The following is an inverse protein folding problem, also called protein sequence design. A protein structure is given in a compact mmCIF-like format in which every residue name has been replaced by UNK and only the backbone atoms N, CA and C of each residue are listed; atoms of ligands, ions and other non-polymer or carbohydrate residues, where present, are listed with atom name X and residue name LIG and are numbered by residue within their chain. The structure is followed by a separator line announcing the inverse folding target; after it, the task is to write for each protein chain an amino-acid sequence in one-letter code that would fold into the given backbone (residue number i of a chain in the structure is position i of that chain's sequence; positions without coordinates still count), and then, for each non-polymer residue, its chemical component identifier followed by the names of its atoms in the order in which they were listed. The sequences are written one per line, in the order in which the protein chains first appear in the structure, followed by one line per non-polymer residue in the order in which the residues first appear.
data_IF_660117347760
#
_entry.id   IF_660117347760
#
_cell.length_a   1.000
_cell.length_b   1.000
_cell.length_c   1.000
_cell.angle_alpha   90.00
_cell.angle_beta   90.00
_cell.angle_gamma   90.00
#
_symmetry.space_group_name_H-M   'P 1'
#
loop_
_entity.id
_entity.type
_entity.pdbx_description
1 polymer ?
#
# COMPACT_ATOMS: atom_id res chain seq x y z
N UNK A 1 5.94 -9.94 -3.79
CA UNK A 1 4.55 -9.65 -3.56
C UNK A 1 4.50 -7.83 -4.09
N UNK A 2 3.07 -7.99 -4.16
CA UNK A 2 2.88 -6.68 -4.70
C UNK A 2 1.92 -6.04 -3.93
N UNK A 3 1.61 -4.76 -3.85
CA UNK A 3 0.99 -4.42 -2.98
C UNK A 3 -0.45 -4.36 -2.75
N UNK A 4 -1.09 -5.21 -3.93
CA UNK A 4 -2.35 -6.00 -3.95
C UNK A 4 -2.47 -7.40 -3.18
N UNK A 5 -1.89 -8.15 -3.62
CA UNK A 5 -1.38 -9.45 -2.71
C UNK A 5 -1.05 -8.79 -0.83
N UNK A 6 -0.23 -7.88 -0.96
CA UNK A 6 -0.14 -7.62 1.01
C UNK A 6 -1.49 -7.17 1.70
N UNK A 7 -2.21 -6.34 0.97
CA UNK A 7 -3.59 -5.89 1.05
C UNK A 7 -4.37 -6.69 1.43
N UNK A 8 -4.38 -8.04 0.35
CA UNK A 8 -5.69 -8.96 0.23
C UNK A 8 -4.85 -9.98 1.50
N UNK A 9 -3.62 -10.26 2.07
CA UNK A 9 -2.95 -11.51 3.39
C UNK A 9 -3.63 -10.24 4.19
N UNK A 10 -3.32 -9.19 4.13
CA UNK A 10 -3.84 -8.43 5.48
C UNK A 10 -5.45 -8.38 5.57
N UNK A 11 -6.28 -8.47 4.75
CA UNK A 11 -7.65 -8.34 4.60
C UNK A 11 -8.47 -9.62 5.19
N UNK A 12 -7.62 -10.87 4.49
CA UNK A 12 -8.55 -12.00 4.79
C UNK A 12 -7.64 -13.22 5.54
N UNK A 13 -6.47 -12.82 6.06
CA UNK A 13 -5.78 -13.89 7.04
C UNK A 13 -6.72 -13.54 8.32
N UNK A 14 -6.72 -14.65 9.18
CA UNK A 14 -7.09 -14.02 10.92
C UNK A 14 -6.34 -13.63 11.94
N UNK A 15 -5.13 -13.94 11.09
CA UNK A 15 -3.62 -13.65 12.12
C UNK A 15 -3.21 -12.41 11.83
N UNK A 16 -4.16 -11.71 10.78
CA UNK A 16 -3.67 -10.35 10.37
C UNK A 16 -4.87 -8.91 10.13
N UNK A 17 -4.24 -7.94 10.56
CA UNK A 17 -5.58 -6.81 10.82
C UNK A 17 -5.24 -5.53 9.74
N UNK A 18 -5.90 -5.34 8.63
CA UNK A 18 -5.59 -4.54 7.82
C UNK A 18 -5.86 -3.38 7.98
N UNK A 19 -6.36 -2.95 9.42
CA UNK A 19 -6.19 -1.62 10.20
C UNK A 19 -5.12 -1.07 10.73
N UNK A 20 -4.50 -2.17 10.86
CA UNK A 20 -2.91 -2.10 11.54
C UNK A 20 -2.14 -1.36 10.41
N UNK A 21 -2.56 -1.24 9.37
CA UNK A 21 -1.48 -1.29 8.33
C UNK A 21 -1.91 0.30 7.67
N UNK A 22 -0.44 1.10 7.47
CA UNK A 22 -0.51 2.51 7.16
C UNK A 22 -0.07 2.54 5.32
N UNK A 23 -1.00 2.66 4.43
CA UNK A 23 -0.86 2.54 3.05
C UNK A 23 -0.37 3.97 2.53
N UNK A 24 1.10 3.93 1.87
CA UNK A 24 1.86 5.22 1.57
C UNK A 24 1.02 5.08 -0.43
N UNK A 25 0.66 5.89 -0.91
CA UNK A 25 0.69 6.49 -2.09
C UNK A 25 0.89 7.89 -2.71
N UNK A 26 1.19 7.80 -4.02
CA UNK A 26 1.75 8.99 -4.36
C UNK A 26 0.07 10.13 -4.83
N UNK A 27 0.26 11.09 -4.46
CA UNK A 27 -0.90 11.92 -5.01
C UNK A 27 -0.71 13.05 -5.43
N UNK A 28 -1.07 13.36 -6.59
CA UNK A 28 -0.85 15.21 -6.93
C UNK A 28 -1.81 15.74 -6.51
N UNK A 29 -1.40 17.03 -5.55
CA UNK A 29 -2.22 18.32 -5.32
C UNK A 29 -1.71 18.05 -3.97
N UNK A 30 -0.77 17.39 -3.44
CA UNK A 30 -0.53 17.88 -1.88
C UNK A 30 1.00 18.17 -1.75
N UNK A 31 1.28 19.28 -0.56
CA UNK A 31 2.74 19.63 -0.22
C UNK A 31 3.41 18.61 -0.62
N UNK A 32 3.51 17.27 -0.03
CA UNK A 32 4.46 16.19 0.54
C UNK A 32 4.78 14.89 -0.84
N UNK A 33 3.69 15.46 -1.79
CA UNK A 33 3.89 14.42 -3.16
C UNK A 33 3.18 13.25 -2.82
N UNK A 34 2.71 12.76 -1.64
CA UNK A 34 1.71 11.34 -1.23
C UNK A 34 0.85 11.73 0.13
N UNK A 35 0.41 10.67 -0.02
CA UNK A 35 -0.82 10.85 1.15
C UNK A 35 -0.33 9.09 1.67
N UNK A 36 -1.32 9.25 3.40
CA UNK A 36 -0.83 7.97 4.06
C UNK A 36 -2.13 7.89 4.50
N UNK A 37 -2.97 6.48 4.22
CA UNK A 37 -4.22 6.17 4.94
C UNK A 37 -3.66 4.92 5.31
N UNK A 38 -4.77 4.82 6.72
CA UNK A 38 -4.84 3.64 7.30
C UNK A 38 -5.94 2.58 6.49
N UNK A 39 -5.24 1.25 7.05
CA UNK A 39 -5.93 -0.08 5.73
C UNK A 39 -7.77 0.41 6.61
N UNK A 40 -8.19 1.06 7.71
CA UNK A 40 -9.39 0.83 7.81
C UNK A 40 -10.42 2.07 7.06
N UNK A 41 -9.66 2.90 6.23
CA UNK A 41 -10.03 3.76 5.09
C UNK A 41 -10.68 2.91 4.03
N UNK A 42 -10.15 1.51 3.99
CA UNK A 42 -10.04 0.86 2.66
C UNK A 42 -11.43 0.55 2.51
N UNK A 43 -12.50 0.50 1.55
CA UNK A 43 -14.17 0.55 1.47
C UNK A 43 -13.45 -0.69 0.73
N UNK A 44 -12.79 -1.16 -0.75
CA UNK A 44 -13.26 -2.29 -1.18
C UNK A 44 -11.48 -2.22 -2.31
N UNK A 45 -11.22 -3.64 -2.08
CA UNK A 45 -10.04 -3.72 -2.89
C UNK A 45 -10.36 -4.83 -4.30
N UNK A 46 -10.29 -3.96 -5.12
CA UNK A 46 -10.69 -4.62 -6.61
C UNK A 46 -9.35 -5.14 -7.40
N UNK A 47 -9.38 -5.29 -8.54
CA UNK A 47 -8.55 -6.09 -9.32
C UNK A 47 -7.18 -5.45 -9.18
N UNK A 48 -7.33 -4.07 -9.62
CA UNK A 48 -6.06 -2.89 -10.25
C UNK A 48 -5.98 -1.67 -9.36
N UNK A 49 -7.15 -1.74 -8.56
CA UNK A 49 -7.55 -0.45 -7.43
C UNK A 49 -7.89 -0.57 -6.20
N UNK A 50 -7.52 0.10 -5.13
CA UNK A 50 -8.81 0.02 -3.91
C UNK A 50 -9.31 1.18 -4.10
N UNK A 51 -10.75 1.05 -3.16
CA UNK A 51 -11.47 2.38 -2.89
C UNK A 51 -11.66 2.95 -1.61
N UNK A 52 -11.40 3.77 -1.15
CA UNK A 52 -11.89 4.66 -0.56
C UNK A 52 -12.88 5.38 0.10
N UNK A 53 -13.69 5.58 0.92
CA UNK A 53 -14.19 6.81 0.97
C UNK A 53 -14.67 7.88 -0.50
N UNK A 54 -13.42 8.35 -0.40
CA UNK A 54 -13.29 9.68 -1.62
C UNK A 54 -12.84 9.58 -2.95
N UNK A 55 -12.10 8.13 -2.60
CA UNK A 55 -10.99 7.84 -3.79
C UNK A 55 -11.12 6.87 -4.24
N UNK A 56 -10.95 6.40 -5.31
CA UNK A 56 -10.32 5.16 -6.46
C UNK A 56 -8.84 5.40 -6.50
N UNK A 57 -8.27 4.54 -6.14
CA UNK A 57 -6.43 4.52 -6.12
C UNK A 57 -5.89 3.30 -6.59
N UNK A 58 -5.41 3.71 -7.96
CA UNK A 58 -4.45 2.20 -8.65
C UNK A 58 -3.68 1.66 -7.22
N UNK A 59 -3.48 0.56 -7.56
CA UNK A 59 -2.25 0.16 -6.61
C UNK A 59 -0.84 0.34 -7.33
N UNK A 60 -0.75 0.69 -8.51
CA UNK A 60 0.83 1.14 -8.62
C UNK A 60 0.96 2.52 -8.20
N UNK A 61 0.19 3.33 -7.64
CA UNK A 61 0.73 4.39 -6.90
C UNK A 61 1.09 3.91 -5.70
N UNK A 62 1.16 2.53 -5.00
CA UNK A 62 1.53 2.38 -3.73
C UNK A 62 2.92 2.46 -3.66
N UNK A 63 3.82 3.21 -3.14
CA UNK A 63 5.30 3.19 -2.85
C UNK A 63 5.75 2.35 -1.54
N UNK A 64 5.00 2.35 -0.49
CA UNK A 64 5.33 1.73 0.67
C UNK A 64 4.16 1.65 1.42
N UNK A 65 4.24 0.32 2.09
CA UNK A 65 3.25 -0.43 3.56
C UNK A 65 4.23 -0.64 4.45
N UNK A 66 3.35 -0.08 5.67
CA UNK A 66 3.73 -0.07 6.86
C UNK A 66 2.69 -1.23 7.75
N UNK A 67 2.55 -2.30 8.30
CA UNK A 67 2.19 -2.56 8.94
C UNK A 67 2.55 -2.69 10.92
N UNK A 68 2.16 -2.37 11.49
CA UNK A 68 2.70 -1.81 13.07
C UNK A 68 3.64 -1.05 12.85
N UNK A 69 5.06 -1.62 13.12
CA UNK A 69 6.00 -0.72 13.16
C UNK A 69 7.47 -1.08 12.43
N UNK A 70 6.56 -2.19 11.11
CA UNK A 70 7.49 -2.88 9.93
C UNK A 70 7.01 -2.26 9.12
N UNK A 71 8.25 -2.14 8.10
CA UNK A 71 7.88 -1.58 6.48
C UNK A 71 7.81 -3.05 5.75
N UNK A 72 6.48 -3.68 5.64
CA UNK A 72 6.22 -5.18 4.83
C UNK A 72 6.93 -4.83 3.03
N UNK A 73 6.58 -3.37 2.36
CA UNK A 73 6.43 -3.11 1.45
C UNK A 73 7.17 -1.64 1.36
N UNK A 74 8.32 -1.85 0.58
CA UNK A 74 8.57 -0.60 0.14
C UNK A 74 9.23 -0.51 -1.59
N UNK A 75 8.75 0.01 -2.30
CA UNK A 75 8.76 0.20 -3.88
C UNK A 75 10.00 0.60 -3.97
N UNK A 76 11.07 1.56 -3.57
CA UNK A 76 12.42 2.21 -4.19
C UNK A 76 13.62 1.04 -3.91
N UNK A 77 13.42 0.42 -2.56
CA UNK A 77 14.26 -0.81 -2.25
C UNK A 77 13.78 -2.24 -3.27
N UNK A 78 12.84 -2.35 -3.57
CA UNK A 78 12.68 -3.20 -4.89
C UNK A 78 13.47 -3.04 -5.68
N UNK A 79 13.13 -2.19 -6.47
CA UNK A 79 13.50 -1.22 -7.80
C UNK A 79 15.36 -1.03 -7.22
N UNK A 80 16.13 -0.95 -6.38
CA UNK A 80 17.41 -0.64 -6.49
C UNK A 80 17.68 -2.53 -6.16
N UNK A 81 17.62 -3.50 -5.22
CA UNK A 81 17.94 -4.84 -5.28
C UNK A 81 17.65 -5.29 -6.56
N UNK A 82 16.70 -4.52 -7.90
CA UNK A 82 16.91 -5.13 -9.13
C UNK A 82 17.74 -4.73 -9.99
N UNK A 83 18.47 -3.65 -9.75
CA UNK A 83 19.67 -2.60 -10.57
C UNK A 83 20.56 -3.50 -9.77
N UNK A 84 20.81 -4.03 -8.41
CA UNK A 84 22.27 -4.51 -8.11
C UNK A 84 22.19 -5.88 -8.57
N UNK A 85 21.79 -6.61 -8.96
CA UNK A 85 22.19 -8.04 -10.07
C UNK A 85 22.36 -7.95 -11.47
N UNK A 86 23.11 -6.85 -12.04
CA UNK A 86 23.43 -6.83 -13.38
C UNK A 86 25.12 -6.40 -13.11
#
# INVERSE_FOLDING_TARGET
MTPREILNELKWREDRDLTKAEIWYYSRGTERGHVVITGGELTELGKSFFETASATIPYYKIFRIVYGNEVIFDREQLEKKRFTHI
#
